data_IF_400791771417
#
_entry.id   IF_400791771417
#
_cell.length_a   1.000
_cell.length_b   1.000
_cell.length_c   1.000
_cell.angle_alpha   90.00
_cell.angle_beta   90.00
_cell.angle_gamma   90.00
#
_symmetry.space_group_name_H-M   'P 1'
#
loop_
_entity.id
_entity.type
_entity.pdbx_description
1 polymer ?
#
# COMPACT_ATOMS: atom_id res chain seq x y z
N UNK A 1 -45.27 32.28 -36.40
CA UNK A 1 -45.26 32.35 -35.06
C UNK A 1 -44.55 31.32 -35.16
N UNK A 2 -43.36 30.72 -34.51
CA UNK A 2 -42.23 30.37 -33.88
C UNK A 2 -41.20 30.39 -34.04
N UNK A 3 -40.41 30.36 -32.68
CA UNK A 3 -39.71 31.18 -31.77
C UNK A 3 -38.68 30.54 -32.39
N UNK A 4 -37.46 31.65 -32.55
CA UNK A 4 -35.46 31.76 -33.03
C UNK A 4 -35.32 30.89 -31.33
N UNK A 5 -34.60 30.36 -30.57
CA UNK A 5 -34.29 29.26 -29.55
C UNK A 5 -32.43 29.13 -29.61
N UNK A 6 -32.12 30.44 -29.51
CA UNK A 6 -30.32 30.46 -29.38
C UNK A 6 -30.13 29.73 -28.39
N UNK A 7 -29.51 29.20 -28.34
CA UNK A 7 -28.35 28.43 -27.18
C UNK A 7 -27.15 29.21 -26.90
N UNK A 8 -26.47 29.75 -26.21
CA UNK A 8 -25.04 30.17 -26.19
C UNK A 8 -24.52 28.79 -25.54
N UNK A 9 -23.52 28.53 -26.03
CA UNK A 9 -22.40 27.66 -25.49
C UNK A 9 -21.15 28.71 -24.81
N UNK A 10 -21.39 28.96 -23.20
CA UNK A 10 -20.11 29.38 -22.58
C UNK A 10 -19.43 28.42 -23.01
N UNK A 11 -18.03 28.43 -22.70
CA UNK A 11 -16.51 27.91 -22.93
C UNK A 11 -16.15 28.73 -21.58
N UNK A 12 -15.85 27.51 -21.07
CA UNK A 12 -14.92 27.31 -19.29
C UNK A 12 -14.02 26.07 -20.12
N UNK A 13 -12.88 26.94 -20.45
CA UNK A 13 -11.40 26.21 -20.25
C UNK A 13 -10.90 25.73 -18.58
N UNK A 14 -11.33 24.40 -18.45
CA UNK A 14 -9.77 24.29 -16.92
C UNK A 14 -9.49 23.32 -17.23
N UNK A 15 -7.74 23.75 -17.48
CA UNK A 15 -6.49 23.36 -17.16
C UNK A 15 -6.21 22.18 -16.82
N UNK A 16 -6.41 20.82 -17.57
CA UNK A 16 -5.67 19.52 -17.49
C UNK A 16 -4.14 19.97 -17.89
N UNK A 17 -3.08 19.96 -16.76
CA UNK A 17 -1.78 20.17 -16.62
C UNK A 17 -1.36 18.44 -17.04
N UNK A 18 -1.04 18.11 -17.86
CA UNK A 18 -0.44 16.59 -18.88
C UNK A 18 1.28 17.30 -18.53
N UNK A 19 1.26 16.48 -17.36
CA UNK A 19 3.47 16.96 -17.80
C UNK A 19 3.68 15.81 -18.57
N UNK A 20 4.45 16.51 -19.70
CA UNK A 20 5.39 15.93 -20.55
C UNK A 20 6.29 16.21 -19.85
N UNK A 21 7.01 15.01 -19.41
CA UNK A 21 8.76 15.02 -19.23
C UNK A 21 9.69 14.54 -20.28
N UNK A 22 10.22 15.65 -21.19
CA UNK A 22 10.50 15.29 -22.44
C UNK A 22 12.68 15.48 -22.56
N UNK A 23 13.33 14.75 -22.34
CA UNK A 23 14.70 14.77 -22.10
C UNK A 23 14.85 15.93 -23.33
N UNK A 24 16.05 16.68 -22.78
CA UNK A 24 17.11 17.65 -24.24
C UNK A 24 17.71 17.95 -22.70
N UNK A 25 19.18 17.63 -22.80
CA UNK A 25 20.25 18.21 -22.78
C UNK A 25 20.87 19.13 -24.08
N UNK A 26 20.94 19.75 -24.03
CA UNK A 26 21.90 20.51 -24.76
C UNK A 26 22.46 22.36 -24.22
N UNK A 27 23.51 22.19 -24.34
CA UNK A 27 24.76 22.96 -23.74
C UNK A 27 24.54 24.62 -24.22
N UNK A 28 25.31 25.71 -22.82
CA UNK A 28 26.29 26.91 -23.49
C UNK A 28 25.32 28.08 -24.50
N UNK A 29 25.10 28.85 -23.97
CA UNK A 29 25.29 30.08 -24.14
C UNK A 29 25.24 31.40 -23.64
N UNK A 30 25.44 32.38 -23.12
CA UNK A 30 25.79 33.90 -22.62
C UNK A 30 24.31 34.39 -23.35
N UNK A 31 23.25 35.03 -22.75
CA UNK A 31 22.77 36.54 -23.42
C UNK A 31 22.38 37.13 -21.45
N UNK A 32 23.18 38.22 -21.27
CA UNK A 32 22.83 39.08 -20.50
C UNK A 32 21.38 40.33 -20.87
N UNK A 33 20.34 40.15 -20.36
CA UNK A 33 19.79 41.47 -20.55
C UNK A 33 19.54 42.42 -19.08
N UNK A 34 19.75 43.49 -19.18
CA UNK A 34 19.78 44.77 -18.44
C UNK A 34 18.47 45.35 -18.48
N UNK A 35 17.88 45.82 -17.49
CA UNK A 35 17.00 46.98 -17.56
C UNK A 35 16.90 47.61 -16.09
N UNK A 36 16.63 48.45 -15.17
CA UNK A 36 16.89 48.95 -14.48
C UNK A 36 15.99 49.39 -12.93
N UNK A 37 16.24 49.57 -12.11
CA UNK A 37 15.61 50.58 -10.59
C UNK A 37 15.37 49.19 -9.55
N UNK A 38 16.07 48.77 -8.71
CA UNK A 38 15.86 49.05 -7.29
C UNK A 38 16.75 48.41 -6.26
N UNK A 39 17.80 48.86 -6.01
CA UNK A 39 18.51 48.33 -5.04
C UNK A 39 18.02 48.74 -3.71
N UNK A 40 18.26 46.74 -3.76
CA UNK A 40 17.69 46.71 -2.01
C UNK A 40 19.52 45.86 -1.96
N UNK A 41 19.92 46.23 -0.76
CA UNK A 41 21.18 45.95 -0.36
C UNK A 41 20.67 45.51 0.71
N UNK A 42 21.06 43.57 0.61
CA UNK A 42 21.12 42.87 1.79
C UNK A 42 22.60 42.22 1.56
N UNK A 43 23.05 42.31 2.94
CA UNK A 43 24.62 41.89 3.09
C UNK A 43 24.79 40.54 2.89
N UNK A 44 25.74 39.44 2.35
CA UNK A 44 25.77 38.54 2.49
C UNK A 44 26.85 38.52 3.62
N UNK A 45 26.32 37.42 4.65
CA UNK A 45 26.90 36.64 5.59
C UNK A 45 28.10 35.87 5.40
N UNK A 46 28.97 35.88 5.56
CA UNK A 46 30.12 34.93 5.23
C UNK A 46 29.92 33.72 4.88
N UNK A 47 30.61 32.39 4.20
CA UNK A 47 31.18 31.04 4.06
C UNK A 47 30.60 30.59 5.19
N UNK A 48 29.51 29.47 5.17
CA UNK A 48 29.58 28.06 6.69
C UNK A 48 29.12 26.75 5.03
N UNK A 49 30.94 26.79 4.76
CA UNK A 49 30.44 25.30 4.22
C UNK A 49 30.46 24.51 4.88
N UNK A 50 29.40 23.97 5.22
CA UNK A 50 29.16 22.35 5.93
C UNK A 50 28.49 21.48 4.56
N UNK A 51 29.66 20.41 4.25
CA UNK A 51 28.84 19.26 3.49
C UNK A 51 28.14 18.52 4.01
N UNK A 52 27.01 19.10 4.09
CA UNK A 52 25.90 17.79 4.47
C UNK A 52 25.27 17.16 3.03
N UNK A 53 26.25 16.33 3.02
CA UNK A 53 25.87 14.81 1.57
C UNK A 53 24.47 14.59 2.81
N UNK A 54 23.34 15.13 2.12
CA UNK A 54 21.73 14.14 2.21
C UNK A 54 22.46 12.80 1.85
N UNK A 55 21.89 12.05 2.72
CA UNK A 55 21.72 10.36 2.25
C UNK A 55 20.89 10.05 1.21
N UNK A 56 20.55 10.11 -0.17
CA UNK A 56 20.13 9.88 -1.23
C UNK A 56 18.49 8.95 -1.58
N UNK A 57 17.90 8.51 -0.06
CA UNK A 57 17.14 7.39 0.12
C UNK A 57 16.03 6.83 0.89
N UNK A 58 15.61 8.40 0.57
CA UNK A 58 14.11 8.63 1.11
C UNK A 58 12.77 7.74 -0.31
N UNK A 59 13.15 6.81 0.09
CA UNK A 59 12.02 5.63 -0.65
C UNK A 59 10.21 6.54 -0.34
N UNK A 60 10.10 7.18 -1.06
CA UNK A 60 8.52 7.47 -0.95
C UNK A 60 7.85 6.15 -1.05
N UNK A 61 7.56 5.50 -0.02
CA UNK A 61 6.84 4.21 0.01
C UNK A 61 5.54 4.74 -0.03
N UNK A 62 4.88 4.80 -1.67
CA UNK A 62 3.65 5.20 -1.61
C UNK A 62 2.85 3.90 -1.06
N UNK A 63 1.72 3.93 -0.12
CA UNK A 63 1.29 2.57 0.69
C UNK A 63 0.80 2.00 -0.30
N UNK A 64 1.10 0.49 -0.13
CA UNK A 64 0.55 -0.74 -1.34
C UNK A 64 -0.16 -1.19 -0.44
N UNK A 65 -1.60 -0.34 -0.70
CA UNK A 65 -2.63 -0.48 0.08
C UNK A 65 -3.86 -1.60 -1.20
N UNK A 66 -3.84 -1.34 -2.10
CA UNK A 66 -4.20 -1.88 -2.98
C UNK A 66 -3.69 -3.74 -3.85
N UNK A 67 -5.42 -4.78 -3.56
CA UNK A 67 -5.35 -5.54 -4.39
C UNK A 67 -5.01 -5.40 -5.49
N UNK A 68 -4.33 -6.54 -6.48
CA UNK A 68 -3.80 -5.81 -7.70
C UNK A 68 -4.34 -7.55 -8.53
N UNK A 69 -4.76 -7.37 -9.52
CA UNK A 69 -5.27 -8.29 -10.37
C UNK A 69 -4.47 -8.51 -11.83
N UNK A 70 -3.89 -10.07 -11.94
CA UNK A 70 -2.88 -10.48 -13.09
C UNK A 70 -3.83 -11.67 -13.66
N UNK A 71 -3.83 -11.61 -14.92
CA UNK A 71 -4.35 -12.27 -16.15
C UNK A 71 -2.49 -13.14 -17.03
N UNK A 72 -2.77 -14.13 -17.37
CA UNK A 72 -1.89 -15.14 -17.68
C UNK A 72 -2.47 -15.82 -18.75
N UNK A 73 -1.98 -15.95 -19.99
CA UNK A 73 -2.57 -17.25 -20.95
C UNK A 73 -1.07 -17.16 -22.33
N UNK A 74 -1.04 -18.74 -22.29
CA UNK A 74 -0.09 -19.27 -23.00
C UNK A 74 -0.60 -20.52 -23.84
N UNK A 75 0.38 -20.19 -24.82
CA UNK A 75 -0.15 -21.95 -25.92
C UNK A 75 1.06 -22.13 -26.40
N UNK A 76 1.09 -23.24 -26.38
CA UNK A 76 2.02 -24.66 -27.13
C UNK A 76 1.38 -25.19 -28.45
N UNK A 77 2.07 -25.23 -29.13
CA UNK A 77 1.66 -26.25 -30.38
C UNK A 77 2.69 -27.57 -29.58
N UNK A 78 1.93 -28.93 -30.17
CA UNK A 78 2.21 -30.02 -29.22
C UNK A 78 2.56 -30.75 -31.43
N UNK A 79 4.20 -31.28 -31.41
CA UNK A 79 4.55 -32.35 -31.98
C UNK A 79 4.98 -33.72 -31.60
N UNK A 80 5.02 -34.34 -32.60
CA UNK A 80 5.59 -35.85 -31.96
C UNK A 80 6.71 -36.00 -31.81
N UNK A 81 6.94 -36.77 -30.72
CA UNK A 81 8.54 -37.06 -30.55
C UNK A 81 9.42 -36.23 -29.18
N UNK A 82 8.25 -35.01 -29.02
CA UNK A 82 8.68 -34.42 -27.62
C UNK A 82 7.95 -34.35 -26.47
N UNK A 83 8.32 -34.46 -25.41
CA UNK A 83 7.93 -35.15 -24.13
C UNK A 83 6.84 -33.55 -23.92
N UNK A 84 5.46 -34.13 -22.79
CA UNK A 84 4.29 -33.35 -22.63
C UNK A 84 4.65 -32.83 -21.57
N UNK A 85 5.20 -31.65 -20.77
CA UNK A 85 5.14 -31.24 -19.55
C UNK A 85 4.37 -30.44 -19.35
N UNK A 86 3.37 -30.57 -18.19
CA UNK A 86 2.51 -29.69 -17.88
C UNK A 86 2.24 -29.81 -16.35
N UNK A 87 2.56 -28.88 -15.45
CA UNK A 87 2.65 -28.20 -14.31
C UNK A 87 3.80 -29.11 -13.56
N UNK A 88 4.70 -28.75 -13.98
CA UNK A 88 5.90 -29.85 -13.41
C UNK A 88 5.73 -31.37 -13.97
N UNK A 89 4.97 -31.76 -14.57
CA UNK A 89 4.47 -33.05 -14.49
C UNK A 89 4.96 -33.88 -15.69
N UNK A 90 5.49 -34.99 -16.23
CA UNK A 90 5.84 -35.36 -17.31
C UNK A 90 4.48 -36.26 -17.79
N UNK A 91 3.60 -35.43 -18.65
CA UNK A 91 2.76 -36.58 -19.11
C UNK A 91 2.86 -37.60 -20.24
N UNK A 92 2.00 -38.86 -19.86
CA UNK A 92 2.17 -39.75 -21.47
C UNK A 92 1.34 -39.66 -22.43
N UNK A 93 2.21 -38.96 -23.95
CA UNK A 93 1.56 -38.40 -24.77
C UNK A 93 2.33 -38.99 -25.90
N UNK A 94 1.56 -38.57 -27.01
CA UNK A 94 2.19 -39.00 -28.24
C UNK A 94 3.04 -37.83 -29.11
N UNK A 95 2.35 -36.91 -28.08
CA UNK A 95 3.10 -35.16 -28.59
C UNK A 95 3.31 -34.41 -27.50
N UNK A 96 4.41 -33.57 -27.37
CA UNK A 96 4.90 -32.77 -26.66
C UNK A 96 5.17 -31.46 -27.27
N UNK A 97 4.98 -30.21 -25.99
CA UNK A 97 4.70 -28.69 -26.17
C UNK A 97 6.25 -28.45 -27.11
N UNK A 98 6.40 -27.63 -28.16
CA UNK A 98 7.31 -26.75 -29.01
C UNK A 98 7.49 -25.94 -28.18
N UNK A 99 8.49 -25.48 -27.23
CA UNK A 99 9.26 -24.18 -26.68
C UNK A 99 10.81 -24.29 -26.52
N UNK A 100 10.81 -22.96 -25.96
CA UNK A 100 12.33 -22.77 -25.85
C UNK A 100 13.23 -23.34 -24.48
N UNK A 101 11.76 -23.22 -23.81
CA UNK A 101 12.53 -24.39 -22.26
C UNK A 101 11.91 -25.33 -22.75
N UNK A 102 11.32 -25.90 -21.82
CA UNK A 102 10.63 -27.51 -21.42
C UNK A 102 8.80 -27.29 -21.72
N UNK A 103 8.52 -26.27 -21.95
CA UNK A 103 7.34 -25.98 -22.63
C UNK A 103 5.80 -26.34 -21.69
N UNK A 104 6.40 -25.73 -20.33
CA UNK A 104 5.41 -25.99 -19.78
C UNK A 104 4.50 -24.59 -19.64
N UNK A 105 2.69 -24.82 -20.28
CA UNK A 105 2.17 -23.95 -20.52
C UNK A 105 1.40 -23.46 -19.24
N UNK A 106 1.70 -24.17 -18.24
CA UNK A 106 0.64 -23.40 -16.65
C UNK A 106 1.81 -23.00 -16.05
N UNK A 107 2.84 -23.12 -16.01
CA UNK A 107 4.55 -22.12 -15.76
C UNK A 107 4.41 -20.93 -15.90
N UNK A 108 4.32 -20.86 -17.43
CA UNK A 108 4.41 -19.52 -17.83
C UNK A 108 3.03 -18.80 -18.16
N UNK A 109 2.27 -19.38 -18.21
CA UNK A 109 0.83 -18.97 -17.69
C UNK A 109 0.61 -17.51 -16.51
N UNK A 110 1.15 -18.57 -15.18
CA UNK A 110 1.31 -18.15 -13.99
C UNK A 110 2.58 -17.49 -13.99
N UNK A 111 3.30 -17.18 -14.74
CA UNK A 111 4.34 -16.10 -14.71
C UNK A 111 3.91 -15.22 -15.39
N UNK A 112 3.24 -15.10 -16.28
CA UNK A 112 2.82 -13.89 -16.87
C UNK A 112 1.54 -13.25 -15.97
N UNK A 113 0.98 -14.10 -15.26
CA UNK A 113 -0.27 -13.33 -14.70
C UNK A 113 0.23 -12.78 -13.34
N UNK A 114 1.36 -13.70 -12.69
CA UNK A 114 2.62 -12.59 -11.22
C UNK A 114 2.60 -11.26 -12.20
N UNK A 115 3.82 -11.32 -12.88
CA UNK A 115 4.09 -10.07 -13.86
C UNK A 115 3.31 -8.97 -14.21
N UNK A 116 1.78 -9.35 -14.74
CA UNK A 116 0.67 -8.60 -15.16
C UNK A 116 0.09 -7.83 -14.18
N UNK A 117 -0.08 -8.42 -12.82
CA UNK A 117 -0.38 -8.03 -11.54
C UNK A 117 0.37 -7.15 -10.98
N UNK A 118 1.85 -6.83 -11.58
CA UNK A 118 3.01 -6.32 -11.01
C UNK A 118 3.33 -4.90 -11.36
N UNK A 119 2.37 -5.33 -13.06
CA UNK A 119 2.67 -4.07 -13.89
C UNK A 119 4.04 -3.77 -14.74
N UNK A 120 4.38 -5.18 -14.87
CA UNK A 120 5.70 -5.93 -15.11
C UNK A 120 5.59 -6.06 -16.92
N UNK A 121 6.78 -6.01 -17.75
CA UNK A 121 6.40 -6.39 -18.88
C UNK A 121 6.41 -7.85 -18.89
N UNK A 122 6.09 -9.18 -20.30
CA UNK A 122 5.97 -10.33 -19.97
C UNK A 122 6.72 -11.37 -19.93
N UNK A 123 6.52 -12.34 -19.61
CA UNK A 123 7.86 -12.96 -19.62
C UNK A 123 8.88 -13.86 -20.80
N UNK A 124 8.52 -13.25 -22.14
CA UNK A 124 9.68 -13.35 -23.81
C UNK A 124 10.19 -11.55 -23.32
N UNK A 125 9.39 -10.57 -23.08
CA UNK A 125 10.45 -9.71 -22.62
C UNK A 125 11.54 -9.45 -21.09
N UNK A 126 10.97 -9.98 -20.50
CA UNK A 126 11.39 -10.39 -19.04
C UNK A 126 12.64 -11.36 -19.02
N UNK A 127 12.53 -12.14 -19.84
CA UNK A 127 13.34 -13.85 -19.66
C UNK A 127 13.48 -14.17 -21.42
N UNK A 128 13.85 -13.05 -21.81
CA UNK A 128 14.53 -13.49 -23.67
C UNK A 128 15.41 -14.33 -23.93
N UNK A 129 15.00 -15.10 -24.83
CA UNK A 129 15.94 -16.32 -25.00
C UNK A 129 16.99 -15.72 -25.64
N UNK A 130 17.01 -14.42 -25.99
CA UNK A 130 18.68 -13.83 -26.66
C UNK A 130 19.32 -13.79 -25.23
N UNK A 131 19.29 -13.63 -24.48
CA UNK A 131 20.09 -13.87 -23.37
C UNK A 131 20.38 -15.11 -22.38
N UNK A 132 21.79 -15.45 -22.83
CA UNK A 132 22.69 -16.81 -22.62
C UNK A 132 22.00 -17.29 -21.10
N UNK A 133 21.71 -16.64 -20.33
CA UNK A 133 21.50 -16.86 -18.67
C UNK A 133 19.54 -17.52 -18.49
N UNK A 134 19.24 -17.34 -19.66
CA UNK A 134 17.73 -17.69 -19.51
C UNK A 134 17.65 -19.29 -21.10
N UNK A 135 18.47 -19.00 -22.03
CA UNK A 135 18.82 -19.98 -23.05
C UNK A 135 18.52 -21.34 -22.28
N UNK A 136 16.96 -22.03 -22.56
CA UNK A 136 16.91 -23.30 -22.55
C UNK A 136 17.34 -23.80 -20.94
N UNK A 137 16.86 -22.28 -20.08
CA UNK A 137 16.48 -22.76 -18.88
C UNK A 137 15.22 -23.67 -18.41
N UNK A 138 14.53 -24.30 -17.46
CA UNK A 138 13.37 -25.26 -17.25
C UNK A 138 12.40 -24.04 -16.60
N UNK A 139 11.10 -24.00 -16.70
CA UNK A 139 10.10 -22.59 -16.47
C UNK A 139 9.94 -22.94 -15.17
N UNK A 140 10.27 -23.98 -14.18
CA UNK A 140 10.17 -23.66 -12.41
C UNK A 140 11.24 -22.46 -12.46
N UNK A 141 12.32 -22.21 -12.76
CA UNK A 141 13.12 -21.29 -12.86
C UNK A 141 12.36 -19.98 -12.68
N UNK A 142 11.92 -19.67 -14.15
CA UNK A 142 10.74 -18.40 -14.39
C UNK A 142 9.70 -18.08 -13.38
N UNK A 143 9.20 -19.20 -12.58
CA UNK A 143 8.72 -19.22 -11.39
C UNK A 143 9.27 -18.42 -10.50
N UNK A 144 10.27 -19.44 -10.26
CA UNK A 144 10.89 -18.94 -8.94
C UNK A 144 10.92 -17.66 -8.87
N UNK A 145 11.89 -16.41 -10.08
CA UNK A 145 12.28 -15.21 -10.42
C UNK A 145 10.99 -14.43 -10.30
N UNK A 146 10.03 -14.89 -10.89
CA UNK A 146 8.53 -14.19 -10.43
C UNK A 146 8.05 -14.08 -9.63
N UNK A 147 7.70 -15.05 -8.61
CA UNK A 147 7.68 -15.04 -7.03
C UNK A 147 8.81 -14.10 -6.40
N UNK A 148 10.20 -13.83 -6.35
CA UNK A 148 11.13 -13.12 -5.69
C UNK A 148 10.89 -11.53 -6.35
N UNK A 149 10.72 -11.62 -8.07
CA UNK A 149 10.24 -10.22 -8.18
C UNK A 149 8.79 -9.30 -7.45
N UNK A 150 7.65 -10.82 -7.58
CA UNK A 150 6.70 -10.22 -6.19
C UNK A 150 6.65 -9.58 -4.91
N UNK A 151 7.77 -10.34 -4.46
CA UNK A 151 8.29 -10.24 -2.92
C UNK A 151 9.05 -8.57 -3.27
N UNK A 152 9.76 -8.69 -4.11
CA UNK A 152 10.40 -7.53 -3.68
C UNK A 152 9.12 -6.61 -4.44
N UNK A 153 8.54 -5.85 -5.08
CA UNK A 153 7.18 -5.34 -4.77
C UNK A 153 6.38 -5.41 -3.64
N UNK A 154 6.83 -6.39 -2.58
CA UNK A 154 5.91 -5.91 -1.42
C UNK A 154 4.63 -6.26 -1.45
N UNK A 155 4.26 -7.65 -2.24
CA UNK A 155 3.21 -8.45 -3.05
C UNK A 155 3.37 -9.92 -2.38
N UNK A 156 1.97 -10.06 -2.11
CA UNK A 156 2.22 -11.73 -1.83
C UNK A 156 0.74 -12.02 -2.70
N UNK A 157 0.63 -13.63 -2.90
CA UNK A 157 -0.71 -13.98 -3.91
C UNK A 157 -1.69 -14.70 -2.66
N UNK A 158 -2.90 -13.74 -2.54
CA UNK A 158 -3.94 -13.77 -1.89
C UNK A 158 -5.12 -15.64 -2.71
N UNK A 159 -4.99 -15.66 -3.73
CA UNK A 159 -5.12 -16.68 -4.75
C UNK A 159 -4.98 -16.95 -6.11
N UNK A 160 -5.00 -17.85 -6.36
CA UNK A 160 -4.63 -18.67 -8.02
C UNK A 160 -5.45 -19.37 -8.64
N UNK A 161 -5.99 -18.91 -9.51
CA UNK A 161 -6.73 -19.85 -10.22
C UNK A 161 -6.46 -19.98 -11.69
N UNK A 162 -6.52 -21.02 -12.42
CA UNK A 162 -5.62 -21.76 -13.56
C UNK A 162 -6.99 -22.62 -14.14
N UNK A 163 -6.66 -22.40 -15.31
CA UNK A 163 -7.53 -23.68 -16.11
C UNK A 163 -6.90 -23.51 -17.35
N UNK A 164 -6.85 -25.29 -17.77
CA UNK A 164 -5.85 -25.71 -18.89
C UNK A 164 -6.91 -26.12 -19.70
N UNK A 165 -6.79 -25.70 -20.95
CA UNK A 165 -7.67 -26.24 -22.49
C UNK A 165 -6.77 -27.41 -23.06
N UNK A 166 -7.07 -28.52 -22.85
CA UNK A 166 -6.11 -30.19 -23.55
C UNK A 166 -7.21 -30.64 -23.56
N UNK A 167 -7.12 -31.58 -24.96
CA UNK A 167 -8.13 -33.06 -25.55
C UNK A 167 -7.79 -34.01 -24.77
N UNK A 168 -6.42 -33.94 -24.48
CA UNK A 168 -5.98 -35.47 -23.70
C UNK A 168 -4.43 -35.22 -23.57
N UNK A 169 -3.94 -36.04 -22.21
CA UNK A 169 -4.70 -36.81 -21.79
C UNK A 169 -5.43 -36.02 -20.54
N UNK A 170 -6.86 -36.69 -20.08
CA UNK A 170 -7.51 -36.38 -18.74
C UNK A 170 -6.11 -35.67 -17.50
N UNK A 171 -6.40 -34.58 -17.03
CA UNK A 171 -5.36 -33.85 -16.28
C UNK A 171 -5.61 -34.25 -14.75
N UNK A 172 -7.31 -35.13 -14.82
CA UNK A 172 -8.09 -35.00 -13.19
C UNK A 172 -6.81 -36.13 -12.05
N UNK A 173 -6.53 -37.19 -12.98
CA UNK A 173 -5.28 -37.79 -11.78
C UNK A 173 -4.04 -37.22 -11.36
N UNK A 174 -3.77 -36.06 -12.14
CA UNK A 174 -2.19 -35.23 -12.11
C UNK A 174 -2.72 -33.85 -10.95
N UNK A 175 -4.05 -33.77 -10.80
CA UNK A 175 -4.37 -32.37 -10.41
C UNK A 175 -3.50 -31.99 -8.97
N UNK A 176 -3.41 -33.18 -8.33
CA UNK A 176 -3.27 -32.31 -7.12
C UNK A 176 -1.68 -32.90 -7.38
N UNK A 177 -1.14 -33.34 -8.06
CA UNK A 177 0.51 -33.20 -7.71
C UNK A 177 0.88 -31.64 -8.39
N UNK A 178 -0.11 -31.80 -9.59
CA UNK A 178 0.26 -30.59 -10.68
C UNK A 178 0.71 -28.72 -9.39
N UNK A 179 -0.83 -29.08 -8.34
CA UNK A 179 -0.84 -27.79 -7.47
C UNK A 179 -0.29 -27.98 -6.13
N UNK A 180 0.18 -29.23 -5.85
CA UNK A 180 1.36 -29.24 -5.26
C UNK A 180 2.87 -28.59 -5.65
N UNK A 181 3.25 -29.27 -7.11
CA UNK A 181 4.47 -28.17 -7.62
C UNK A 181 4.50 -26.97 -7.48
N UNK A 182 3.12 -26.40 -8.02
CA UNK A 182 3.01 -24.49 -8.19
C UNK A 182 3.09 -24.37 -6.56
N UNK A 183 2.34 -24.73 -5.47
CA UNK A 183 2.58 -24.61 -4.30
C UNK A 183 4.03 -25.00 -3.41
N UNK A 184 4.63 -25.33 -4.38
CA UNK A 184 6.21 -25.39 -3.32
C UNK A 184 7.02 -24.36 -3.92
N UNK A 185 6.68 -24.02 -6.04
CA UNK A 185 7.38 -22.73 -6.02
C UNK A 185 7.31 -21.81 -5.81
N UNK A 186 5.99 -21.12 -5.44
CA UNK A 186 5.41 -19.84 -4.99
C UNK A 186 5.52 -20.27 -3.62
N UNK A 187 5.72 -20.73 -2.83
CA UNK A 187 5.34 -21.08 -1.11
C UNK A 187 3.92 -20.90 -0.81
N UNK A 188 3.01 -20.92 -1.33
CA UNK A 188 1.53 -20.95 -1.05
C UNK A 188 0.89 -22.32 -0.55
N UNK A 189 -0.28 -21.67 0.57
CA UNK A 189 -0.69 -22.94 0.76
C UNK A 189 -1.82 -23.51 0.13
N UNK A 190 -1.48 -24.70 0.18
CA UNK A 190 -2.91 -25.77 -0.74
C UNK A 190 -4.51 -25.06 -0.97
N UNK A 191 -4.49 -24.28 -0.30
CA UNK A 191 -6.32 -23.97 -0.54
C UNK A 191 -6.06 -22.24 -1.09
N UNK A 192 -5.22 -21.60 -1.75
CA UNK A 192 -4.93 -20.58 -2.48
C UNK A 192 -4.76 -20.91 -3.95
N UNK A 193 -4.89 -22.25 -4.00
CA UNK A 193 -4.25 -22.46 -5.74
C UNK A 193 -5.52 -23.23 -6.19
N UNK A 194 -6.09 -23.25 -6.70
CA UNK A 194 -6.86 -23.74 -8.06
C UNK A 194 -7.03 -24.05 -9.98
N UNK A 195 -7.12 -25.82 -9.64
CA UNK A 195 -6.60 -26.08 -10.90
C UNK A 195 -7.97 -26.62 -11.99
N UNK A 196 -8.44 -26.08 -12.77
CA UNK A 196 -9.45 -27.03 -14.02
C UNK A 196 -9.12 -27.23 -14.74
N UNK A 197 -9.17 -28.00 -15.56
CA UNK A 197 -9.07 -28.88 -16.89
C UNK A 197 -10.64 -29.09 -18.05
N UNK A 198 -9.92 -28.53 -19.27
CA UNK A 198 -11.35 -28.34 -19.94
C UNK A 198 -10.98 -29.13 -21.26
N UNK A 199 -11.82 -29.63 -22.00
CA UNK A 199 -11.57 -30.25 -23.42
C UNK A 199 -12.05 -28.83 -24.30
N UNK A 200 -11.15 -28.97 -25.19
CA UNK A 200 -12.05 -28.34 -26.40
C UNK A 200 -13.25 -28.70 -27.36
N UNK A 201 -13.90 -29.95 -26.91
CA UNK A 201 -14.75 -30.09 -27.41
C UNK A 201 -14.71 -30.61 -28.99
N UNK A 202 -13.77 -30.97 -29.63
CA UNK A 202 -12.75 -31.07 -30.95
C UNK A 202 -13.09 -30.07 -31.49
N UNK A 203 -13.10 -29.39 -31.00
CA UNK A 203 -12.99 -27.60 -31.68
C UNK A 203 -11.37 -27.54 -32.50
N UNK A 204 -11.21 -26.80 -33.29
CA UNK A 204 -9.86 -26.31 -33.68
C UNK A 204 -9.06 -26.86 -33.38
N UNK A 205 -7.41 -26.23 -33.10
CA UNK A 205 -6.22 -27.38 -33.10
C UNK A 205 -6.51 -27.36 -31.63
N UNK A 206 -6.99 -26.91 -30.58
CA UNK A 206 -7.14 -27.52 -29.47
C UNK A 206 -8.13 -28.60 -29.06
N UNK A 207 -9.08 -28.96 -29.91
CA UNK A 207 -9.34 -30.02 -29.97
C UNK A 207 -8.74 -31.43 -30.84
N UNK A 208 -8.41 -30.52 -31.94
CA UNK A 208 -7.31 -31.54 -32.41
C UNK A 208 -5.97 -32.23 -32.13
N UNK A 209 -5.81 -31.82 -30.76
CA UNK A 209 -4.71 -32.22 -30.05
C UNK A 209 -3.74 -31.85 -30.74
N UNK A 210 -3.58 -30.38 -31.92
CA UNK A 210 -2.32 -29.49 -31.93
C UNK A 210 -2.18 -28.77 -31.54
N UNK A 211 -3.04 -28.68 -30.25
CA UNK A 211 -1.93 -27.35 -28.70
C UNK A 211 -2.44 -27.61 -27.87
N UNK A 212 -1.93 -26.97 -26.81
CA UNK A 212 -2.77 -27.25 -25.40
C UNK A 212 -2.03 -25.24 -25.16
N UNK A 213 -3.50 -25.23 -24.72
CA UNK A 213 -3.52 -23.70 -24.02
C UNK A 213 -4.20 -23.59 -22.86
N UNK A 214 -3.59 -22.56 -21.78
CA UNK A 214 -3.67 -22.25 -20.10
C UNK A 214 -4.21 -20.84 -20.05
N UNK A 215 -4.70 -20.65 -19.33
CA UNK A 215 -5.41 -19.34 -18.59
C UNK A 215 -5.05 -19.54 -17.30
N UNK A 216 -4.09 -18.53 -16.21
CA UNK A 216 -4.19 -18.14 -15.03
C UNK A 216 -4.66 -17.30 -14.55
N UNK A 217 -5.47 -16.73 -13.65
CA UNK A 217 -5.59 -15.52 -12.75
C UNK A 217 -5.40 -15.37 -11.37
N UNK A 218 -4.39 -14.58 -10.96
CA UNK A 218 -4.26 -14.41 -10.02
C UNK A 218 -4.82 -13.04 -8.93
N UNK A 219 -4.95 -13.00 -8.26
CA UNK A 219 -4.76 -12.36 -6.90
C UNK A 219 -4.16 -11.80 -6.38
N UNK A 220 -2.78 -10.30 -6.29
CA UNK A 220 -1.86 -10.02 -5.73
C UNK A 220 -2.55 -9.14 -4.35
N UNK A 221 -2.14 -9.23 -3.15
CA UNK A 221 -2.17 -8.44 -1.75
C UNK A 221 -0.90 -8.04 -1.51
N UNK A 222 -1.44 -7.12 -1.23
CA UNK A 222 0.09 -6.67 -0.03
C UNK A 222 0.84 -7.54 0.83
N UNK A 223 2.14 -7.66 0.64
CA UNK A 223 2.58 -8.84 1.66
C UNK A 223 2.26 -8.13 3.33
N UNK A 224 1.58 -9.18 3.85
CA UNK A 224 1.77 -8.61 4.93
C UNK A 224 2.57 -9.00 6.42
N UNK A 225 3.72 -9.29 6.00
CA UNK A 225 4.86 -9.72 6.49
C UNK A 225 6.06 -8.54 6.60
N UNK A 226 6.05 -8.26 5.92
CA UNK A 226 6.76 -6.23 5.34
C UNK A 226 5.96 -5.33 6.30
N UNK A 227 4.63 -5.80 6.31
CA UNK A 227 4.07 -4.96 6.96
C UNK A 227 3.72 -5.08 8.68
N UNK A 228 4.14 -6.22 8.73
CA UNK A 228 4.55 -6.47 10.54
C UNK A 228 5.45 -5.71 11.32
N UNK A 229 6.89 -5.21 10.27
CA UNK A 229 8.05 -4.73 10.94
C UNK A 229 7.58 -3.50 11.44
N UNK A 230 6.46 -2.86 10.89
CA UNK A 230 6.55 -1.35 10.16
C UNK A 230 5.01 -0.75 11.31
N UNK A 231 4.49 -1.82 11.23
CA UNK A 231 2.66 -1.52 11.91
C UNK A 231 2.91 -1.88 13.38
N UNK A 232 3.69 -2.40 14.09
CA UNK A 232 3.75 -2.81 15.37
C UNK A 232 4.12 -1.20 16.42
N UNK A 233 4.29 -0.45 15.72
CA UNK A 233 4.56 1.13 16.40
C UNK A 233 3.91 1.84 16.09
N UNK A 234 3.53 2.03 14.40
CA UNK A 234 2.91 2.71 13.77
C UNK A 234 0.90 2.66 14.38
N UNK A 235 0.89 1.49 14.13
CA UNK A 235 -1.00 1.37 14.52
C UNK A 235 -0.71 1.37 15.98
N UNK A 236 -0.25 1.46 16.67
CA UNK A 236 -0.99 2.00 18.25
C UNK A 236 -0.82 3.38 18.51
N UNK A 237 -0.09 3.95 17.50
CA UNK A 237 0.55 5.40 17.85
C UNK A 237 -1.08 6.24 17.29
N UNK A 238 -1.33 5.02 15.88
CA UNK A 238 -2.53 5.72 15.01
C UNK A 238 -4.03 5.34 15.80
N UNK A 239 -3.90 4.14 16.61
CA UNK A 239 -5.31 4.07 16.89
C UNK A 239 -5.69 4.91 18.53
N UNK A 240 -4.47 5.32 19.29
CA UNK A 240 -4.45 6.32 20.52
C UNK A 240 -4.97 7.69 19.57
N UNK A 241 -4.22 8.14 18.86
CA UNK A 241 -4.63 9.75 18.14
C UNK A 241 -5.67 10.10 17.72
N UNK A 242 -6.14 8.47 16.71
CA UNK A 242 -7.47 8.37 16.56
C UNK A 242 -8.84 8.73 17.68
N UNK A 243 -8.63 7.95 18.88
CA UNK A 243 -9.65 7.68 19.48
C UNK A 243 -10.05 9.02 20.15
N UNK A 244 -9.08 9.83 20.56
CA UNK A 244 -8.85 11.34 21.32
C UNK A 244 -9.64 12.30 20.34
N UNK A 245 -9.04 12.12 18.63
CA UNK A 245 -9.58 12.74 18.00
C UNK A 245 -10.75 13.03 18.12
N UNK A 246 -11.47 11.63 17.64
CA UNK A 246 -13.21 11.42 17.72
C UNK A 246 -13.79 11.87 19.17
N UNK A 247 -12.91 11.63 20.30
CA UNK A 247 -14.03 12.04 21.47
C UNK A 247 -13.86 13.50 21.31
N UNK A 248 -12.93 14.31 20.52
CA UNK A 248 -13.00 16.01 20.55
C UNK A 248 -14.06 16.02 19.67
N UNK A 249 -14.34 15.76 18.63
CA UNK A 249 -15.33 16.16 17.65
C UNK A 249 -16.57 15.72 18.22
N UNK A 250 -16.71 14.58 19.00
CA UNK A 250 -17.61 14.67 19.96
C UNK A 250 -18.30 15.46 20.65
N UNK A 251 -17.38 16.09 21.35
CA UNK A 251 -17.21 17.16 22.32
C UNK A 251 -17.85 18.57 21.66
N UNK A 252 -17.31 18.32 20.56
CA UNK A 252 -17.49 20.00 19.61
C UNK A 252 -19.29 19.92 19.39
N UNK A 253 -19.34 18.57 18.66
CA UNK A 253 -20.70 18.48 18.34
C UNK A 253 -21.75 18.51 19.44
N UNK A 254 -21.56 18.09 20.52
CA UNK A 254 -22.25 18.58 21.79
C UNK A 254 -22.32 19.40 22.44
N UNK A 255 -20.91 20.30 22.11
CA UNK A 255 -21.35 21.72 22.51
C UNK A 255 -22.25 22.80 21.65
N UNK A 256 -22.70 22.34 20.76
CA UNK A 256 -23.81 23.09 19.88
C UNK A 256 -24.73 22.68 19.83
N UNK A 257 -25.22 21.74 20.66
CA UNK A 257 -26.91 21.02 20.98
C UNK A 257 -27.18 21.91 21.92
N UNK A 258 -28.49 22.26 22.18
CA UNK A 258 -29.59 22.89 23.56
C UNK A 258 -29.31 21.68 24.41
N UNK A 259 -28.84 22.83 25.72
CA UNK A 259 -28.01 22.90 26.78
C UNK A 259 -29.10 22.52 27.61
N UNK A 260 -30.39 22.17 27.27
CA UNK A 260 -31.45 21.30 28.03
C UNK A 260 -31.09 19.46 27.99
N UNK A 261 -30.38 19.35 26.92
CA UNK A 261 -30.54 18.01 25.75
C UNK A 261 -29.07 17.46 25.86
N UNK A 262 -28.05 18.30 26.57
CA UNK A 262 -26.59 17.66 26.62
C UNK A 262 -25.72 18.21 27.62
N UNK A 263 -25.43 17.50 28.33
CA UNK A 263 -24.45 18.14 29.51
C UNK A 263 -23.35 18.41 28.93
N UNK A 264 -22.68 18.27 28.00
CA UNK A 264 -21.97 19.01 27.52
C UNK A 264 -22.10 20.30 27.55
N UNK A 265 -23.14 21.07 27.06
CA UNK A 265 -23.48 22.25 26.42
C UNK A 265 -23.95 22.57 27.60
N UNK A 266 -24.60 22.31 28.89
CA UNK A 266 -24.66 22.59 30.18
C UNK A 266 -23.77 23.04 30.42
N UNK A 267 -22.49 22.57 30.37
CA UNK A 267 -21.03 22.97 31.03
C UNK A 267 -20.28 24.04 30.07
N UNK A 268 -20.48 24.11 29.05
CA UNK A 268 -19.73 25.38 28.06
C UNK A 268 -21.13 26.54 28.24
N UNK A 269 -22.26 26.36 28.92
CA UNK A 269 -23.12 27.50 29.01
C UNK A 269 -22.68 28.26 30.51
N UNK A 270 -22.22 27.39 31.45
CA UNK A 270 -21.48 27.77 32.52
C UNK A 270 -19.88 28.48 32.50
N UNK A 271 -19.62 28.56 31.20
CA UNK A 271 -18.12 29.25 31.41
C UNK A 271 -16.43 28.48 31.33
N UNK A 272 -15.71 29.15 31.32
CA UNK A 272 -14.27 28.61 31.58
C UNK A 272 -14.37 28.15 33.19
N UNK A 273 -14.38 28.93 33.88
CA UNK A 273 -14.34 29.03 35.41
C UNK A 273 -14.78 27.40 35.55
N UNK A 274 -16.28 27.03 35.33
CA UNK A 274 -17.08 26.11 36.13
C UNK A 274 -16.46 24.80 34.83
N UNK A 275 -15.87 24.59 33.92
CA UNK A 275 -15.25 23.81 33.02
C UNK A 275 -13.74 23.52 33.54
N UNK A 276 -12.80 24.20 33.69
CA UNK A 276 -11.41 24.12 34.98
C UNK A 276 -11.49 23.49 36.15
N UNK A 277 -12.92 23.93 36.85
CA UNK A 277 -13.14 23.35 38.26
C UNK A 277 -13.31 21.94 38.02
N UNK A 278 -13.93 21.60 36.99
CA UNK A 278 -14.76 20.32 36.87
C UNK A 278 -13.26 19.48 36.42
N UNK A 279 -12.48 19.53 35.46
CA UNK A 279 -11.12 19.35 34.89
C UNK A 279 -9.89 19.00 36.06
N UNK A 280 -10.31 20.16 37.26
CA UNK A 280 -9.76 19.54 38.31
C UNK A 280 -9.82 18.77 39.41
N UNK A 281 -11.42 18.67 39.49
CA UNK A 281 -12.27 17.78 39.96
C UNK A 281 -11.43 16.11 39.54
N UNK A 282 -12.17 16.15 38.49
CA UNK A 282 -11.25 14.70 38.10
C UNK A 282 -10.15 14.29 38.12
N UNK A 283 -9.14 14.92 37.95
CA UNK A 283 -7.43 15.25 38.34
C UNK A 283 -7.31 14.42 39.23
N UNK A 284 -8.04 15.25 40.42
CA UNK A 284 -7.61 15.14 42.33
C UNK A 284 -8.47 13.51 42.31
N UNK A 285 -9.70 13.26 42.12
CA UNK A 285 -10.25 12.05 41.69
C UNK A 285 -9.57 10.75 40.91
N UNK A 286 -9.04 10.96 40.03
CA UNK A 286 -7.97 9.66 39.35
C UNK A 286 -6.25 9.78 40.42
N UNK A 287 -6.15 10.65 41.09
CA UNK A 287 -4.70 10.75 41.61
C UNK A 287 -5.40 9.90 43.28
N UNK A 288 -6.52 10.05 44.08
CA UNK A 288 -6.81 9.63 45.22
C UNK A 288 -7.09 7.80 44.80
N UNK A 289 -7.82 7.66 43.48
CA UNK A 289 -8.02 6.62 43.15
C UNK A 289 -6.28 5.50 42.76
N UNK A 290 -5.33 6.42 42.62
CA UNK A 290 -4.33 5.59 42.70
C UNK A 290 -3.64 5.74 43.85
N UNK A 291 -3.82 6.32 44.92
CA UNK A 291 -3.41 6.05 46.11
C UNK A 291 -4.07 5.18 46.79
N UNK A 292 -5.39 5.05 46.26
CA UNK A 292 -6.16 3.74 46.98
C UNK A 292 -6.07 2.30 46.64
N UNK A 293 -5.11 1.89 45.42
CA UNK A 293 -4.52 1.09 44.26
C UNK A 293 -6.01 0.24 44.34
N UNK A 294 -7.21 1.22 43.92
CA UNK A 294 -8.30 0.62 43.41
C UNK A 294 -7.74 0.53 41.91
N UNK A 295 -7.73 -0.45 41.39
CA UNK A 295 -7.21 -0.47 39.45
C UNK A 295 -8.59 0.14 38.77
N UNK A 296 -9.69 -0.41 39.41
CA UNK A 296 -11.06 0.01 38.22
C UNK A 296 -11.56 1.46 38.65
N UNK A 297 -11.42 2.01 39.66
CA UNK A 297 -11.76 2.97 40.13
C UNK A 297 -10.71 4.22 38.95
N UNK A 298 -9.24 4.03 39.05
CA UNK A 298 -8.17 4.82 38.48
C UNK A 298 -8.71 4.60 37.15
N UNK A 299 -9.00 3.35 36.32
CA UNK A 299 -9.42 3.91 35.18
C UNK A 299 -10.72 4.59 34.67
N UNK A 300 -12.07 4.66 35.57
CA UNK A 300 -12.96 5.39 34.94
C UNK A 300 -12.74 6.55 35.46
N UNK A 301 -11.69 7.04 36.41
CA UNK A 301 -11.61 8.87 36.50
C UNK A 301 -10.72 8.99 35.82
N UNK A 302 -9.80 8.44 35.45
CA UNK A 302 -8.86 8.57 33.85
C UNK A 302 -9.25 8.76 33.01
N UNK A 303 -11.00 8.21 32.44
CA UNK A 303 -11.32 8.02 31.46
C UNK A 303 -12.26 9.52 31.40
N UNK A 304 -12.57 9.75 32.64
CA UNK A 304 -13.27 11.20 32.71
C UNK A 304 -12.50 12.35 32.70
N UNK A 305 -11.32 12.39 33.31
CA UNK A 305 -10.32 13.27 33.22
C UNK A 305 -9.86 13.33 31.69
N UNK A 306 -9.76 12.18 30.99
CA UNK A 306 -9.45 12.69 29.32
C UNK A 306 -10.48 13.37 28.94
N UNK A 307 -11.96 12.53 29.01
CA UNK A 307 -13.11 14.01 28.88
C UNK A 307 -13.06 14.98 28.97
N UNK A 308 -12.97 15.35 30.30
CA UNK A 308 -12.63 16.86 30.55
C UNK A 308 -11.68 17.34 30.12
N UNK A 309 -10.30 17.17 29.84
CA UNK A 309 -9.24 17.50 29.40
C UNK A 309 -9.94 17.93 27.76
N UNK A 310 -10.82 17.21 27.05
CA UNK A 310 -10.92 17.63 25.34
C UNK A 310 -12.07 18.50 25.38
N UNK A 311 -12.87 18.78 26.69
CA UNK A 311 -13.92 19.80 26.66
C UNK A 311 -13.41 20.86 27.10
N UNK A 312 -12.35 21.13 28.31
CA UNK A 312 -11.36 22.33 28.40
C UNK A 312 -10.95 22.96 26.89
N UNK A 313 -9.92 21.72 25.96
CA UNK A 313 -9.24 22.39 24.62
C UNK A 313 -10.51 22.68 23.70
N UNK A 314 -11.52 22.39 23.73
CA UNK A 314 -12.68 22.69 22.53
C UNK A 314 -12.89 23.94 22.94
N UNK A 315 -13.23 24.52 24.54
CA UNK A 315 -13.92 25.16 25.07
C UNK A 315 -12.71 26.64 24.74
N UNK A 316 -11.15 25.99 24.76
CA UNK A 316 -10.27 27.14 24.85
C UNK A 316 -9.65 27.09 23.20
N UNK A 317 -10.45 26.69 22.03
CA UNK A 317 -10.10 26.38 21.12
C UNK A 317 -8.37 25.90 20.39
N UNK A 318 -8.72 25.03 21.60
CA UNK A 318 -6.85 23.73 21.40
C UNK A 318 -7.32 22.76 20.48
N UNK A 319 -6.80 22.13 19.83
CA UNK A 319 -7.29 20.92 18.61
C UNK A 319 -6.14 20.19 19.38
N UNK A 320 -6.70 18.58 19.44
CA UNK A 320 -5.55 16.97 19.85
C UNK A 320 -4.43 17.15 18.87
N UNK A 321 -4.20 17.81 17.96
CA UNK A 321 -3.47 18.32 17.07
C UNK A 321 -2.12 19.15 17.38
N UNK A 322 -2.24 20.28 18.17
CA UNK A 322 -1.30 20.97 18.48
C UNK A 322 -0.84 20.73 19.88
N UNK A 323 -1.52 19.53 20.56
CA UNK A 323 -1.26 19.23 21.73
C UNK A 323 -0.14 17.90 21.28
N UNK A 324 -0.38 17.43 20.16
CA UNK A 324 0.78 15.96 19.96
C UNK A 324 1.67 16.42 19.33
N UNK A 325 1.45 17.52 18.45
CA UNK A 325 2.67 18.51 17.71
C UNK A 325 4.15 18.88 18.87
N UNK A 326 3.27 19.33 19.96
CA UNK A 326 4.53 19.71 21.68
C UNK A 326 4.74 18.49 22.17
N UNK A 327 3.76 17.35 22.38
CA UNK A 327 4.07 16.15 22.88
C UNK A 327 5.81 15.41 21.94
N UNK A 328 5.28 15.25 20.54
CA UNK A 328 6.21 15.11 19.48
C UNK A 328 7.80 16.17 19.99
N UNK A 329 7.34 17.55 19.73
CA UNK A 329 8.33 18.20 19.96
C UNK A 329 9.24 18.09 21.14
N UNK A 330 8.89 17.60 22.19
CA UNK A 330 9.53 17.02 23.89
C UNK A 330 10.29 15.98 23.77
N UNK A 331 9.75 14.91 23.00
CA UNK A 331 10.09 13.51 22.31
C UNK A 331 11.23 13.43 21.72
N UNK A 332 11.54 14.50 20.91
CA UNK A 332 12.52 14.78 20.22
C UNK A 332 13.83 15.61 20.85
N UNK A 333 13.73 15.75 22.13
CA UNK A 333 14.22 16.94 22.94
C UNK A 333 14.52 15.61 24.38
N UNK A 334 15.44 14.38 24.21
CA UNK A 334 15.38 13.77 25.21
C UNK A 334 15.38 14.25 26.73
N UNK A 335 14.74 13.31 27.92
CA UNK A 335 14.31 14.12 28.96
C UNK A 335 15.40 14.70 29.63
N UNK A 336 16.54 14.54 29.23
CA UNK A 336 17.68 14.75 30.17
C UNK A 336 18.24 16.43 29.80
N UNK A 337 17.94 16.94 28.80
CA UNK A 337 18.26 18.54 28.85
C UNK A 337 16.82 19.55 29.68
N UNK A 338 15.79 19.14 29.26
CA UNK A 338 14.25 19.42 30.16
C UNK A 338 14.60 19.57 31.19
N UNK A 339 15.20 18.59 32.46
CA UNK A 339 15.37 18.64 33.64
C UNK A 339 16.44 19.52 33.78
N UNK A 340 17.48 19.64 33.20
CA UNK A 340 18.71 20.23 33.73
C UNK A 340 18.16 21.92 33.39
N UNK A 341 17.62 21.99 32.40
CA UNK A 341 16.89 23.60 32.19
C UNK A 341 15.67 24.08 33.17
N UNK A 342 15.05 23.04 33.65
CA UNK A 342 14.42 23.64 34.71
C UNK A 342 14.86 23.64 35.90
N UNK A 343 15.92 22.92 36.83
CA UNK A 343 17.14 23.34 37.60
C UNK A 343 17.27 24.56 37.46
N UNK A 344 17.64 25.40 36.53
CA UNK A 344 18.31 26.44 36.46
C UNK A 344 17.59 27.54 36.77
N UNK A 345 16.36 27.81 36.29
CA UNK A 345 15.48 28.57 36.81
C UNK A 345 15.10 28.68 38.04
N UNK A 346 15.36 27.79 38.91
CA UNK A 346 15.37 27.71 40.67
C UNK A 346 16.01 27.99 41.30
N UNK A 347 16.83 28.70 40.94
CA UNK A 347 18.20 29.51 41.91
C UNK A 347 17.77 31.00 42.20
#
# INVERSE_FOLDING_TARGET
MEKRNQVRLLSFCTFLSVARCSNKIFYSSTNRVFFPTRRYSFGLPRKCRHNLSLPSHRFCFSPIASVRIGHGFDLHRLEPGLPLIVGGITLDHDRGSVGHSDGDVIFHSVVDAILGGLGLPDIGQLFSDKEPRWKGVASKVFMEEARKLMKQKGYDIANLDITVILERPKLASHNNAICENICELLKLSRDKVNLKAKTHEQVDSLGQNLSIACHAFVLLQPDSTLMKEEESVAVQNALSTDFIEKLYQRVVQRSQTDPSLSWTSRLFSQGRASIAKKLGEEAVETVIAGLENDPHQLVKESADLLYHLCVYWAFCKITPQAVYEELNRRESQSGIEEKASRSSKLK
#
